data_IF_105374054872
#
_entry.id   IF_105374054872
#
_cell.length_a   1.000
_cell.length_b   1.000
_cell.length_c   1.000
_cell.angle_alpha   90.00
_cell.angle_beta   90.00
_cell.angle_gamma   90.00
#
_symmetry.space_group_name_H-M   'P 1'
#
loop_
_entity.id
_entity.type
_entity.pdbx_description
1 polymer ?
#
# COMPACT_ATOMS: atom_id res chain seq x y z
N UNK A 1 -4.97 59.29 4.31
CA UNK A 1 -4.81 57.90 4.80
C UNK A 1 -6.14 57.31 5.70
N UNK A 2 -5.74 58.07 6.94
CA UNK A 2 -6.88 57.50 8.06
C UNK A 2 -8.35 56.81 8.11
N UNK A 3 -8.90 57.56 7.08
CA UNK A 3 -10.09 56.96 6.63
C UNK A 3 -10.12 55.53 5.81
N UNK A 4 -9.19 55.30 5.01
CA UNK A 4 -9.46 54.00 3.97
C UNK A 4 -9.36 53.07 4.67
N UNK A 5 -8.23 53.40 6.00
CA UNK A 5 -7.51 52.29 7.03
C UNK A 5 -8.66 51.93 8.04
N UNK A 6 -9.65 52.87 8.55
CA UNK A 6 -11.01 52.57 9.46
C UNK A 6 -11.91 51.61 7.83
N UNK A 7 -12.27 51.73 7.44
CA UNK A 7 -12.80 51.19 6.11
C UNK A 7 -12.57 49.50 5.84
N UNK A 8 -11.39 49.74 6.04
CA UNK A 8 -10.79 48.45 5.59
C UNK A 8 -11.04 47.39 7.09
N UNK A 9 -10.45 47.83 8.33
CA UNK A 9 -10.58 47.20 9.47
C UNK A 9 -12.08 47.35 9.95
N UNK A 10 -12.87 47.72 9.63
CA UNK A 10 -14.57 47.83 9.48
C UNK A 10 -14.98 46.75 8.39
N UNK A 11 -14.33 46.56 6.85
CA UNK A 11 -14.71 45.19 6.48
C UNK A 11 -14.45 44.06 6.57
N UNK A 12 -12.93 43.89 7.67
CA UNK A 12 -12.77 42.95 8.07
C UNK A 12 -13.72 42.47 9.25
N UNK A 13 -14.34 43.88 9.95
CA UNK A 13 -14.73 43.08 10.98
C UNK A 13 -16.40 42.72 10.39
N UNK A 14 -16.89 43.20 9.19
CA UNK A 14 -18.32 43.04 8.80
C UNK A 14 -18.98 41.66 8.08
N UNK A 15 -17.61 40.64 7.70
CA UNK A 15 -18.24 39.85 6.75
C UNK A 15 -17.64 38.28 7.35
N UNK A 16 -18.11 38.23 9.19
CA UNK A 16 -17.11 36.91 9.80
C UNK A 16 -17.56 35.64 9.32
N UNK A 17 -18.81 35.89 8.50
CA UNK A 17 -19.82 34.89 8.13
C UNK A 17 -18.89 34.35 6.63
N UNK A 18 -18.85 35.53 5.72
CA UNK A 18 -18.08 34.91 4.59
C UNK A 18 -16.61 34.31 4.85
N UNK A 19 -15.38 34.61 5.99
CA UNK A 19 -14.49 34.47 5.90
C UNK A 19 -14.62 33.20 6.80
N UNK A 20 -15.40 32.51 7.45
CA UNK A 20 -15.71 31.38 8.25
C UNK A 20 -15.95 30.61 6.75
N UNK A 21 -16.86 30.70 5.92
CA UNK A 21 -16.86 29.71 4.53
C UNK A 21 -15.62 29.61 3.70
N UNK A 22 -14.95 30.51 3.95
CA UNK A 22 -13.69 30.52 3.25
C UNK A 22 -12.56 29.48 3.67
N UNK A 23 -12.64 29.61 4.86
CA UNK A 23 -12.13 28.97 6.15
C UNK A 23 -12.18 27.40 5.94
N UNK A 24 -13.28 26.95 6.27
CA UNK A 24 -13.88 26.02 5.85
C UNK A 24 -13.71 25.18 4.82
N UNK A 25 -14.19 25.87 3.52
CA UNK A 25 -13.97 25.39 2.46
C UNK A 25 -12.23 24.93 2.41
N UNK A 26 -11.52 25.90 2.11
CA UNK A 26 -10.16 25.60 2.23
C UNK A 26 -9.54 24.10 2.94
N UNK A 27 -10.55 23.94 4.51
CA UNK A 27 -10.09 23.19 5.44
C UNK A 27 -10.68 21.97 4.84
N UNK A 28 -11.99 21.73 4.49
CA UNK A 28 -12.45 21.19 3.64
C UNK A 28 -11.76 20.13 2.43
N UNK A 29 -11.23 21.32 1.55
CA UNK A 29 -10.64 20.91 0.25
C UNK A 29 -9.08 19.99 0.66
N UNK A 30 -8.60 20.89 1.51
CA UNK A 30 -7.11 20.03 2.27
C UNK A 30 -7.28 18.54 2.82
N UNK A 31 -8.45 18.60 3.64
CA UNK A 31 -8.71 17.08 4.30
C UNK A 31 -9.11 15.92 3.03
N UNK A 32 -10.15 16.16 2.20
CA UNK A 32 -10.67 15.27 0.84
C UNK A 32 -8.99 15.25 -0.05
N UNK A 33 -8.09 16.24 -0.32
CA UNK A 33 -6.75 16.15 -1.18
C UNK A 33 -5.78 15.25 -0.19
N UNK A 34 -5.85 15.03 1.21
CA UNK A 34 -5.00 14.15 2.02
C UNK A 34 -5.51 13.05 2.07
N UNK A 35 -6.75 13.10 1.90
CA UNK A 35 -7.23 12.08 1.71
C UNK A 35 -7.10 11.04 0.36
N UNK A 36 -7.17 11.68 -0.56
CA UNK A 36 -6.98 10.99 -2.17
C UNK A 36 -5.56 10.70 -2.29
N UNK A 37 -4.70 11.53 -2.05
CA UNK A 37 -3.24 11.74 -1.82
C UNK A 37 -3.37 10.27 -0.81
N UNK A 38 -3.21 10.23 0.51
CA UNK A 38 -3.25 8.53 1.03
C UNK A 38 -3.70 7.40 0.61
N UNK A 39 -4.79 7.75 -0.47
CA UNK A 39 -5.44 6.39 -1.10
C UNK A 39 -4.26 5.98 -1.96
N UNK A 40 -3.99 6.99 -3.09
CA UNK A 40 -3.22 7.11 -3.68
C UNK A 40 -1.83 6.51 -3.58
N UNK A 41 -1.14 6.86 -2.37
CA UNK A 41 0.11 6.61 -1.65
C UNK A 41 -0.25 4.92 -1.15
N UNK A 42 -1.32 4.27 -0.72
CA UNK A 42 -1.90 3.08 -0.28
C UNK A 42 -1.38 2.10 -1.36
N UNK A 43 -1.78 2.65 -2.81
CA UNK A 43 -2.65 1.69 -3.56
C UNK A 43 -1.57 2.57 -4.75
N UNK A 44 -0.15 2.25 -4.56
CA UNK A 44 1.27 2.74 -5.44
C UNK A 44 0.84 2.33 -6.82
N UNK A 45 1.53 2.71 -7.80
CA UNK A 45 0.96 1.99 -9.27
C UNK A 45 1.23 0.93 -9.37
N UNK A 46 0.84 -0.28 -8.95
CA UNK A 46 0.39 -1.86 -9.05
C UNK A 46 0.11 -1.92 -10.92
N UNK A 47 1.18 -1.77 -11.75
CA UNK A 47 1.49 -2.06 -12.89
C UNK A 47 1.20 -3.41 -13.33
N UNK A 48 0.33 -3.78 -13.97
CA UNK A 48 -0.39 -5.02 -14.65
C UNK A 48 0.40 -6.51 -14.59
N UNK A 49 -0.67 -7.42 -13.80
CA UNK A 49 -0.64 -8.62 -13.44
C UNK A 49 -0.58 -9.86 -14.47
N UNK A 50 -0.26 -9.06 -15.93
CA UNK A 50 -0.74 -10.02 -16.76
C UNK A 50 -0.03 -11.14 -16.98
N UNK A 51 1.32 -11.14 -16.55
CA UNK A 51 2.13 -12.16 -16.42
C UNK A 51 2.58 -12.82 -14.99
N UNK A 52 2.76 -14.28 -14.95
CA UNK A 52 2.95 -15.19 -13.95
C UNK A 52 4.83 -14.25 -12.94
N UNK A 53 4.10 -13.40 -12.16
CA UNK A 53 5.61 -13.20 -11.68
C UNK A 53 5.92 -13.95 -10.82
N UNK A 54 7.81 -13.85 -11.34
CA UNK A 54 8.65 -14.56 -10.11
C UNK A 54 8.86 -13.80 -8.82
N UNK A 55 7.50 -14.60 -8.37
CA UNK A 55 7.45 -14.17 -7.27
C UNK A 55 8.71 -14.69 -6.14
N UNK A 56 9.14 -13.94 -5.38
CA UNK A 56 10.94 -14.49 -4.55
C UNK A 56 10.07 -14.01 -3.01
N UNK A 57 10.20 -14.39 -2.00
CA UNK A 57 10.35 -13.99 -0.54
C UNK A 57 11.62 -13.74 -0.19
N UNK A 58 11.58 -12.78 0.60
CA UNK A 58 12.24 -11.80 1.50
C UNK A 58 12.36 -12.41 3.32
N UNK A 59 13.34 -12.69 3.41
CA UNK A 59 13.73 -12.95 5.12
C UNK A 59 14.31 -11.67 5.87
N UNK A 60 13.91 -11.80 6.94
CA UNK A 60 14.81 -10.66 8.10
C UNK A 60 15.89 -11.59 8.84
N UNK A 61 16.88 -11.75 8.78
CA UNK A 61 17.60 -12.10 9.84
C UNK A 61 17.33 -11.42 11.41
N UNK A 62 16.95 -12.15 12.17
CA UNK A 62 17.02 -12.18 13.73
C UNK A 62 18.11 -12.76 14.40
N UNK A 63 18.94 -12.80 15.07
CA UNK A 63 19.69 -13.43 16.26
C UNK A 63 20.41 -14.89 15.06
N UNK A 64 20.46 -14.41 14.21
CA UNK A 64 20.69 -15.89 13.11
C UNK A 64 19.70 -16.40 12.85
N UNK A 65 18.68 -16.47 12.70
CA UNK A 65 17.54 -17.21 12.02
C UNK A 65 16.87 -16.22 11.47
N UNK A 66 16.54 -16.75 9.85
CA UNK A 66 16.12 -16.04 8.54
C UNK A 66 14.13 -16.45 9.15
N UNK A 67 13.74 -15.24 9.06
CA UNK A 67 12.02 -15.20 9.69
C UNK A 67 11.65 -14.89 8.12
N UNK A 68 10.56 -14.99 7.43
CA UNK A 68 10.21 -14.55 6.05
C UNK A 68 9.28 -13.26 6.50
N UNK A 69 9.52 -12.46 5.96
CA UNK A 69 8.50 -10.82 6.17
C UNK A 69 8.22 -10.49 4.84
N UNK A 70 8.97 -10.76 3.95
CA UNK A 70 8.68 -9.88 2.67
C UNK A 70 8.24 -10.48 1.60
N UNK A 71 7.71 -9.84 0.56
CA UNK A 71 7.38 -10.35 -0.78
C UNK A 71 8.16 -9.64 -1.66
N UNK A 72 8.51 -10.11 -2.24
CA UNK A 72 8.97 -9.48 -3.46
C UNK A 72 8.39 -10.45 -5.47
N UNK A 73 7.87 -9.08 -6.23
CA UNK A 73 8.23 -9.73 -7.61
C UNK A 73 8.97 -9.24 -8.60
N UNK A 74 9.20 -9.96 -9.69
CA UNK A 74 10.00 -9.38 -10.72
C UNK A 74 9.68 -9.15 -11.72
N UNK A 75 9.64 -7.85 -12.40
CA UNK A 75 9.23 -7.12 -13.41
C UNK A 75 10.22 -7.13 -14.07
N UNK A 76 10.01 -7.40 -15.42
CA UNK A 76 11.28 -6.90 -16.77
C UNK A 76 12.41 -6.83 -15.94
N UNK A 77 12.88 -7.91 -15.54
CA UNK A 77 14.55 -8.09 -14.68
C UNK A 77 14.51 -7.44 -13.19
N UNK A 78 13.66 -6.25 -13.49
CA UNK A 78 13.95 -5.63 -11.63
C UNK A 78 12.91 -6.10 -10.40
N UNK A 79 13.85 -6.39 -9.44
CA UNK A 79 12.65 -6.77 -7.87
C UNK A 79 12.22 -5.34 -7.57
N UNK A 80 10.85 -5.83 -7.65
CA UNK A 80 10.08 -5.00 -6.31
C UNK A 80 9.32 -5.29 -5.28
N UNK A 81 9.19 -4.67 -4.16
CA UNK A 81 8.84 -4.73 -2.84
C UNK A 81 7.06 -5.03 -3.10
N UNK A 82 6.59 -6.44 -2.43
CA UNK A 82 5.42 -6.27 -2.18
C UNK A 82 4.95 -5.61 -1.12
N UNK A 83 4.26 -4.20 -0.94
CA UNK A 83 4.00 -3.75 0.41
C UNK A 83 3.16 -5.01 1.24
N UNK A 84 3.36 -4.45 2.40
CA UNK A 84 2.92 -5.60 3.33
C UNK A 84 1.47 -5.41 3.80
N UNK A 85 0.59 -4.48 3.40
CA UNK A 85 -1.08 -4.78 3.43
C UNK A 85 -1.59 -5.46 1.99
N UNK A 86 -0.58 -6.49 1.25
CA UNK A 86 -0.75 -7.01 0.13
C UNK A 86 -0.03 -7.93 0.45
N UNK A 87 0.74 -8.33 1.40
CA UNK A 87 1.45 -9.72 1.76
C UNK A 87 0.83 -10.35 3.34
N UNK A 88 0.45 -11.33 3.17
CA UNK A 88 -0.07 -12.23 4.33
C UNK A 88 1.34 -13.65 4.55
N UNK A 89 2.02 -13.70 5.58
CA UNK A 89 3.27 -14.50 5.37
C UNK A 89 2.76 -15.25 7.34
N UNK A 90 2.05 -16.61 7.01
CA UNK A 90 1.43 -17.24 8.37
C UNK A 90 2.00 -18.36 8.68
N UNK A 91 2.14 -18.60 10.04
CA UNK A 91 3.60 -19.87 10.11
C UNK A 91 2.67 -20.61 10.57
N UNK A 92 2.43 -21.78 10.20
CA UNK A 92 1.38 -23.36 10.54
C UNK A 92 2.17 -24.32 11.53
N UNK A 93 3.24 -23.80 12.15
CA UNK A 93 3.84 -24.98 12.66
C UNK A 93 4.85 -25.77 12.22
N UNK A 94 6.28 -26.55 12.55
CA UNK A 94 6.75 -27.08 12.18
C UNK A 94 7.82 -26.88 11.17
N UNK A 95 8.17 -25.86 11.57
CA UNK A 95 8.71 -24.82 9.99
C UNK A 95 8.66 -24.47 9.28
N UNK A 96 7.04 -24.81 8.72
CA UNK A 96 6.17 -24.64 7.90
C UNK A 96 5.58 -23.62 7.97
N UNK A 97 5.70 -22.43 6.15
CA UNK A 97 5.19 -21.32 6.32
C UNK A 97 3.94 -21.28 5.46
N UNK A 98 2.93 -21.02 5.69
CA UNK A 98 2.14 -19.82 4.13
C UNK A 98 1.96 -18.79 3.86
N UNK A 99 2.21 -18.72 2.51
CA UNK A 99 2.46 -17.16 1.40
C UNK A 99 0.84 -17.09 1.07
N UNK A 100 0.95 -15.68 1.39
CA UNK A 100 -0.31 -15.16 0.41
C UNK A 100 0.45 -13.91 -0.07
N UNK A 101 -0.06 -13.73 -1.60
CA UNK A 101 0.42 -12.14 -2.31
C UNK A 101 -0.45 -11.74 -3.02
N UNK A 102 -1.26 -11.07 -3.01
CA UNK A 102 -1.94 -10.12 -3.87
C UNK A 102 -1.80 -8.77 -4.50
N UNK A 103 -1.79 -8.67 -5.82
CA UNK A 103 -1.36 -7.55 -6.42
C UNK A 103 -2.32 -6.79 -7.04
N UNK A 104 -3.43 -5.98 -7.27
CA UNK A 104 -4.05 -5.04 -7.95
C UNK A 104 -4.13 -5.18 -9.04
N UNK A 105 -4.81 -5.13 -10.26
CA UNK A 105 -4.88 -5.26 -11.38
C UNK A 105 -4.97 -3.78 -12.10
N UNK A 106 -4.50 -3.16 -13.14
CA UNK A 106 -4.69 -1.90 -13.67
C UNK A 106 -5.74 -1.45 -13.99
N UNK A 107 -6.60 -2.80 -14.80
CA UNK A 107 -7.29 -2.49 -15.15
C UNK A 107 -9.20 -2.07 -14.13
N UNK A 108 -8.37 -2.46 -12.70
CA UNK A 108 -9.56 -2.06 -11.85
C UNK A 108 -10.16 -3.08 -11.66
N UNK A 109 -10.74 -4.59 -12.55
CA UNK A 109 -11.18 -5.64 -12.46
C UNK A 109 -10.91 -6.75 -11.42
N UNK A 110 -9.96 -6.07 -10.45
CA UNK A 110 -9.76 -7.52 -9.51
C UNK A 110 -8.29 -7.27 -9.46
N UNK A 111 -7.71 -8.92 -8.68
CA UNK A 111 -6.48 -8.59 -7.70
C UNK A 111 -5.84 -10.07 -8.65
N UNK A 112 -5.11 -10.51 -9.03
CA UNK A 112 -3.84 -11.28 -9.04
C UNK A 112 -3.41 -11.79 -7.71
N UNK A 113 -3.36 -13.22 -7.56
CA UNK A 113 -2.60 -13.79 -6.41
C UNK A 113 -1.94 -15.04 -6.76
N UNK A 114 -1.09 -15.01 -5.19
CA UNK A 114 -0.06 -16.17 -5.53
C UNK A 114 -0.22 -16.47 -3.95
N UNK A 115 -0.13 -18.03 -4.08
CA UNK A 115 -0.18 -18.27 -2.55
C UNK A 115 0.93 -19.56 -2.93
N UNK A 116 1.69 -19.15 -1.42
CA UNK A 116 2.72 -20.69 -1.49
C UNK A 116 3.02 -21.11 0.05
N UNK A 117 4.08 -22.39 -0.22
CA UNK A 117 3.74 -22.72 1.07
C UNK A 117 5.69 -23.25 1.20
N UNK A 118 5.56 -22.38 1.91
CA UNK A 118 7.87 -22.91 2.40
C UNK A 118 7.91 -24.02 3.87
N UNK A 119 8.10 -24.41 3.69
CA UNK A 119 9.18 -24.99 4.76
C UNK A 119 10.62 -25.21 4.88
N UNK A 120 10.91 -24.55 6.14
CA UNK A 120 12.14 -24.80 7.12
C UNK A 120 13.02 -25.91 6.75
N UNK A 121 14.12 -25.64 6.19
CA UNK A 121 15.29 -27.20 6.10
C UNK A 121 16.18 -26.45 7.15
N UNK A 122 16.80 -25.01 7.24
CA UNK A 122 17.67 -24.78 8.19
C UNK A 122 17.22 -23.61 8.77
N UNK A 123 17.94 -23.06 9.71
CA UNK A 123 17.78 -21.74 10.32
C UNK A 123 18.17 -20.96 9.05
N UNK A 124 18.35 -20.90 8.31
CA UNK A 124 18.84 -20.03 7.05
C UNK A 124 18.66 -19.79 5.94
N UNK A 125 17.91 -21.73 5.52
CA UNK A 125 17.30 -22.20 4.21
C UNK A 125 15.89 -22.48 4.42
N UNK A 126 15.12 -22.03 3.47
CA UNK A 126 13.42 -23.09 2.99
C UNK A 126 13.67 -23.13 1.22
N UNK A 127 12.71 -24.40 1.79
CA UNK A 127 12.15 -24.89 0.48
C UNK A 127 10.78 -24.92 0.08
N UNK A 128 10.06 -24.43 -1.19
CA UNK A 128 8.99 -24.05 -1.25
C UNK A 128 8.45 -25.80 -1.52
N UNK A 129 7.15 -26.18 -0.78
CA UNK A 129 7.02 -26.71 -1.41
C UNK A 129 5.70 -26.77 -2.39
N UNK A 130 5.13 -25.87 -2.48
CA UNK A 130 3.75 -25.65 -3.30
C UNK A 130 4.12 -24.14 -3.49
N UNK A 131 3.26 -24.19 -4.81
CA UNK A 131 3.09 -22.47 -5.00
C UNK A 131 2.05 -23.08 -6.14
N UNK A 132 0.74 -21.79 -6.41
CA UNK A 132 -0.46 -21.68 -6.87
C UNK A 132 -1.07 -20.23 -7.18
N UNK A 133 -1.03 -19.70 -8.50
CA UNK A 133 -1.73 -18.70 -8.58
C UNK A 133 -2.74 -18.81 -9.13
N UNK A 134 -3.53 -17.26 -9.34
CA UNK A 134 -5.29 -17.18 -9.53
C UNK A 134 -5.30 -15.73 -9.99
N UNK A 135 -6.67 -15.74 -10.41
CA UNK A 135 -7.33 -14.27 -10.47
C UNK A 135 -8.22 -14.42 -9.21
N UNK A 136 -8.61 -12.85 -8.39
CA UNK A 136 -9.69 -12.53 -7.69
C UNK A 136 -10.60 -11.27 -8.46
N UNK A 137 -11.75 -11.56 -9.00
CA UNK A 137 -12.58 -10.28 -8.71
C UNK A 137 -13.45 -9.66 -7.76
N UNK A 138 -12.90 -8.13 -8.07
CA UNK A 138 -13.84 -7.21 -7.27
C UNK A 138 -14.98 -7.13 -7.76
N UNK A 139 -16.13 -7.71 -7.40
CA UNK A 139 -17.12 -7.58 -7.28
C UNK A 139 -18.42 -6.27 -6.89
#
# INVERSE_FOLDING_TARGET
MVKYIRLAVLGAFFAPQQLYWVILSVCVIGVIVSVIVREKSHFGDWLDAEQPYNMTVGYIVDNGKTIPKMAYYTENGKRKVVPPCNTSITYRGNGVYDLYVRIRRKDGTGYDYSTGVLKKISETKYKTLKVSCGREWVR
#
